data_IF_348574294291
#
_entry.id   IF_348574294291
#
_cell.length_a   1.000
_cell.length_b   1.000
_cell.length_c   1.000
_cell.angle_alpha   90.00
_cell.angle_beta   90.00
_cell.angle_gamma   90.00
#
_symmetry.space_group_name_H-M   'P 1'
#
loop_
_entity.id
_entity.type
_entity.pdbx_description
1 polymer ?
#
# COMPACT_ATOMS: atom_id res chain seq x y z
N UNK A 1 -14.87 9.30 5.96
CA UNK A 1 -14.95 9.19 4.19
C UNK A 1 -12.67 8.66 3.81
N UNK A 2 -11.89 9.12 4.49
CA UNK A 2 -10.57 9.01 4.22
C UNK A 2 -10.41 7.52 4.43
N UNK A 3 -11.08 6.99 5.97
CA UNK A 3 -10.89 5.56 5.65
C UNK A 3 -11.47 4.70 5.25
N UNK A 4 -12.78 4.91 4.43
CA UNK A 4 -13.73 4.03 3.60
C UNK A 4 -12.53 4.08 2.18
N UNK A 5 -11.89 5.24 1.89
CA UNK A 5 -11.16 5.16 0.65
C UNK A 5 -10.16 4.16 0.89
N UNK A 6 -8.92 4.30 1.71
CA UNK A 6 -8.31 3.63 2.34
C UNK A 6 -8.32 2.00 1.97
N UNK A 7 -9.95 1.73 2.71
CA UNK A 7 -10.16 -0.02 2.65
C UNK A 7 -10.55 -0.39 1.39
N UNK A 8 -11.06 0.50 0.46
CA UNK A 8 -11.73 0.65 -0.90
C UNK A 8 -10.91 -0.05 -1.93
N UNK A 9 -9.88 0.73 -1.60
CA UNK A 9 -8.37 0.92 -2.36
C UNK A 9 -7.44 -0.58 -2.07
N UNK A 10 -7.61 -0.86 -1.19
CA UNK A 10 -6.93 -1.51 -0.35
C UNK A 10 -7.47 -3.34 -0.52
N UNK A 11 -8.48 -3.09 -0.47
CA UNK A 11 -9.63 -4.28 -1.15
C UNK A 11 -9.34 -4.77 -2.35
N UNK A 12 -9.27 -3.98 -3.05
CA UNK A 12 -8.39 -4.04 -4.59
C UNK A 12 -7.50 -3.90 -4.98
N UNK A 13 -6.53 -3.45 -4.65
CA UNK A 13 -5.13 -3.30 -5.27
C UNK A 13 -4.01 -3.32 -4.03
N UNK A 14 -4.03 -4.34 -2.90
CA UNK A 14 -3.43 -4.61 -2.01
C UNK A 14 -2.93 -6.53 -2.90
N UNK A 15 -1.80 -6.77 -2.75
CA UNK A 15 -1.52 -7.82 -3.31
C UNK A 15 -0.74 -8.55 -1.69
N UNK A 16 -1.49 -9.34 -0.77
CA UNK A 16 -0.76 -9.49 0.43
C UNK A 16 0.34 -11.09 0.23
N UNK A 17 0.61 -11.71 -0.74
CA UNK A 17 1.96 -12.18 -0.96
C UNK A 17 2.95 -11.35 -0.89
N UNK A 18 3.29 -10.17 -1.68
CA UNK A 18 3.96 -9.45 -1.66
C UNK A 18 4.34 -8.40 -0.89
N UNK A 19 3.02 -8.04 -0.14
CA UNK A 19 2.89 -6.58 1.26
C UNK A 19 2.64 -5.60 0.03
N UNK A 20 2.67 -5.21 -1.03
CA UNK A 20 2.97 -4.21 -1.59
C UNK A 20 1.55 -3.84 -2.64
N UNK A 21 1.05 -2.85 -3.36
CA UNK A 21 0.02 -2.13 -3.79
C UNK A 21 0.72 -2.71 -5.45
N UNK A 22 -0.56 -3.33 -6.03
CA UNK A 22 -0.41 -3.55 -7.59
C UNK A 22 -0.75 -1.83 -7.94
N UNK A 23 -0.16 -1.27 -9.21
CA UNK A 23 -0.54 0.30 -9.62
C UNK A 23 -1.79 0.58 -9.90
N UNK A 24 -2.90 -0.71 -10.45
CA UNK A 24 -3.92 -0.37 -11.08
C UNK A 24 -4.90 -1.49 -11.36
N UNK A 25 -6.32 -1.14 -11.12
CA UNK A 25 -7.14 -1.89 -11.16
C UNK A 25 -8.31 -1.79 -11.82
N UNK A 26 -8.69 -2.40 -12.71
CA UNK A 26 -9.60 -2.46 -14.23
C UNK A 26 -11.45 -3.16 -13.94
N UNK A 27 -12.48 -2.75 -13.82
CA UNK A 27 -14.07 -3.49 -12.75
C UNK A 27 -14.30 -4.44 -14.02
N UNK A 28 -13.82 -3.89 -15.36
CA UNK A 28 -14.09 -5.25 -16.81
C UNK A 28 -13.21 -6.48 -16.57
N UNK A 29 -11.94 -6.66 -16.01
CA UNK A 29 -11.08 -7.48 -16.44
C UNK A 29 -11.10 -8.49 -15.36
N UNK A 30 -11.07 -9.52 -16.32
CA UNK A 30 -11.10 -10.98 -14.94
C UNK A 30 -10.00 -11.24 -14.51
N UNK A 31 -8.73 -10.95 -14.78
CA UNK A 31 -7.63 -10.96 -14.12
C UNK A 31 -6.76 -9.56 -14.19
N UNK A 32 -6.33 -9.13 -12.66
CA UNK A 32 -5.49 -7.95 -12.14
C UNK A 32 -4.00 -7.93 -12.20
N UNK A 33 -3.72 -7.60 -13.34
CA UNK A 33 -1.86 -7.67 -13.13
C UNK A 33 -1.41 -7.08 -12.14
N UNK A 34 -0.22 -7.19 -11.43
CA UNK A 34 0.50 -6.60 -10.40
C UNK A 34 1.55 -5.63 -11.11
N UNK A 35 1.63 -5.12 -11.40
CA UNK A 35 2.66 -4.34 -11.39
C UNK A 35 3.02 -3.33 -10.75
N UNK A 36 4.14 -3.60 -9.37
CA UNK A 36 4.18 -3.15 -8.48
C UNK A 36 5.07 -1.91 -8.46
N UNK A 37 3.97 -0.70 -9.04
CA UNK A 37 5.45 0.52 -9.29
C UNK A 37 6.02 1.38 -8.15
N UNK A 38 7.12 1.41 -7.99
CA UNK A 38 7.81 2.41 -6.81
C UNK A 38 7.01 3.89 -6.28
N UNK A 39 6.79 4.68 -6.88
CA UNK A 39 6.19 5.60 -6.87
C UNK A 39 4.79 5.77 -5.99
N UNK A 40 3.60 4.81 -7.33
CA UNK A 40 2.55 4.55 -6.55
C UNK A 40 2.35 4.05 -5.44
N UNK A 41 3.23 2.76 -4.93
CA UNK A 41 3.53 2.34 -3.89
C UNK A 41 4.22 3.25 -2.68
N UNK A 42 5.05 4.56 -3.43
CA UNK A 42 5.68 5.50 -2.01
C UNK A 42 4.04 6.26 -1.76
N UNK A 43 3.08 6.78 -2.72
CA UNK A 43 1.71 7.19 -2.54
C UNK A 43 0.47 6.47 -1.79
N UNK A 44 0.83 5.50 -2.16
CA UNK A 44 -0.09 4.09 -1.05
C UNK A 44 0.51 4.34 0.32
N UNK A 45 1.55 4.04 0.89
CA UNK A 45 2.44 4.47 2.00
C UNK A 45 2.22 5.89 2.85
N UNK A 46 2.57 6.78 1.59
CA UNK A 46 2.40 8.68 2.46
C UNK A 46 0.91 8.95 2.61
N UNK A 47 -0.14 8.23 1.96
CA UNK A 47 -1.94 8.13 2.33
C UNK A 47 -2.07 7.91 3.60
N UNK A 48 -1.13 6.93 3.86
CA UNK A 48 -2.08 6.10 4.89
C UNK A 48 -0.76 7.01 6.16
N UNK A 49 0.34 7.20 6.06
CA UNK A 49 1.00 8.46 7.30
C UNK A 49 0.26 9.58 7.42
N UNK A 50 -0.10 10.45 6.41
CA UNK A 50 -1.64 11.71 6.48
C UNK A 50 -2.53 11.16 7.44
N UNK A 51 -3.35 10.29 6.77
CA UNK A 51 -4.23 9.56 7.45
C UNK A 51 -4.08 9.31 8.79
N UNK A 52 -3.03 8.47 9.26
CA UNK A 52 -2.55 8.50 11.05
C UNK A 52 -2.19 9.23 11.41
N UNK A 53 -1.49 10.33 11.17
CA UNK A 53 -1.26 11.86 11.69
C UNK A 53 -2.52 12.68 12.01
N UNK A 54 -3.49 12.38 11.44
CA UNK A 54 -4.76 13.35 11.79
C UNK A 54 -5.96 12.57 12.60
N UNK A 55 -5.64 10.96 12.38
CA UNK A 55 -6.81 10.09 13.04
C UNK A 55 -6.97 10.03 14.68
N UNK A 56 -8.33 10.48 14.81
CA UNK A 56 -7.88 10.49 17.04
C UNK A 56 -7.46 8.75 17.18
N UNK A 57 -6.61 8.95 18.08
CA UNK A 57 -5.81 7.27 18.88
C UNK A 57 -7.23 6.42 18.81
N UNK A 58 -8.41 6.98 19.33
CA UNK A 58 -9.39 5.49 19.55
C UNK A 58 -10.11 5.45 18.64
N UNK A 59 -10.04 6.07 17.18
CA UNK A 59 -10.55 5.80 16.31
C UNK A 59 -10.72 4.09 15.65
N UNK A 60 -11.96 3.63 15.77
CA UNK A 60 -12.34 2.66 15.80
C UNK A 60 -11.86 1.16 14.41
N UNK A 61 -11.24 2.22 13.47
CA UNK A 61 -10.59 1.11 12.31
C UNK A 61 -9.05 1.92 12.47
N UNK A 62 -8.76 2.61 13.52
CA UNK A 62 -7.08 2.96 13.04
C UNK A 62 -6.08 2.15 13.48
N UNK A 63 -6.66 1.35 14.07
CA UNK A 63 -5.26 0.16 14.02
C UNK A 63 -5.24 -1.05 12.87
N UNK A 64 -6.94 -1.04 12.30
CA UNK A 64 -6.45 -1.81 10.50
C UNK A 64 -5.16 -1.15 9.65
N UNK A 65 -5.76 0.31 9.85
CA UNK A 65 -4.96 0.97 8.94
C UNK A 65 -3.46 1.01 9.08
N UNK A 66 -3.13 0.73 10.65
CA UNK A 66 -1.87 1.08 11.34
C UNK A 66 -1.11 -0.35 11.10
N UNK A 67 -2.03 -1.63 10.77
CA UNK A 67 -1.62 -2.77 10.57
C UNK A 67 -0.81 -2.72 8.93
N UNK A 68 -1.90 -2.18 8.08
CA UNK A 68 -1.54 -2.15 6.80
C UNK A 68 -0.64 -1.33 6.15
N UNK A 69 -0.31 -0.61 7.18
CA UNK A 69 1.11 0.50 6.71
C UNK A 69 2.45 -0.59 7.39
N UNK A 70 2.07 -0.82 8.76
CA UNK A 70 3.29 -1.42 8.94
C UNK A 70 3.44 -2.94 7.89
N UNK A 71 2.50 -3.68 7.85
CA UNK A 71 2.93 -4.65 6.48
C UNK A 71 3.67 -4.07 5.61
N UNK A 72 2.94 -2.82 4.62
CA UNK A 72 2.99 -2.21 3.94
C UNK A 72 4.65 -1.48 3.58
N UNK A 73 5.07 -1.06 5.14
CA UNK A 73 6.79 -0.75 5.34
C UNK A 73 7.37 -1.72 5.26
N UNK A 74 6.95 -2.81 5.57
CA UNK A 74 7.84 -4.28 5.68
C UNK A 74 8.24 -4.67 4.30
N UNK A 75 6.93 -4.75 3.47
CA UNK A 75 7.02 -4.85 2.11
C UNK A 75 8.16 -4.13 1.52
N UNK A 76 8.12 -2.96 1.74
CA UNK A 76 9.08 -1.95 1.14
C UNK A 76 10.78 -1.91 1.21
N UNK A 77 10.51 -2.39 2.61
CA UNK A 77 11.64 -2.78 3.15
C UNK A 77 12.48 -3.59 2.72
N UNK A 78 12.05 -4.50 2.35
CA UNK A 78 12.29 -6.39 1.82
C UNK A 78 13.25 -5.86 0.44
N UNK A 79 12.24 -4.77 -0.24
CA UNK A 79 12.59 -4.35 -1.58
C UNK A 79 13.57 -3.40 -1.45
N UNK A 80 14.50 -2.80 -0.84
CA UNK A 80 15.40 -1.93 -0.80
C UNK A 80 16.95 -2.73 -1.33
N UNK A 81 17.20 -2.30 -2.96
CA UNK A 81 18.80 -2.43 -3.05
C UNK A 81 20.17 -2.50 -2.11
N UNK A 82 20.53 -2.99 -2.27
CA UNK A 82 22.58 -3.28 -1.78
C UNK A 82 22.65 -1.45 -1.96
N UNK A 83 22.42 -0.92 -2.92
CA UNK A 83 22.87 0.32 -2.78
C UNK A 83 21.70 1.52 -2.00
N UNK A 84 20.62 1.01 -1.49
CA UNK A 84 19.93 1.66 -0.94
C UNK A 84 18.68 2.51 -1.82
N UNK A 85 18.66 2.48 -2.86
CA UNK A 85 17.56 2.96 -3.68
C UNK A 85 16.82 1.85 -3.29
N UNK A 86 15.41 1.98 -4.28
CA UNK A 86 13.94 0.81 -4.86
C UNK A 86 13.88 1.29 -5.93
N UNK A 87 14.14 -0.24 -7.07
CA UNK A 87 13.83 -0.73 -7.69
C UNK A 87 12.56 0.19 -8.85
N UNK A 88 12.12 0.37 -10.19
CA UNK A 88 11.44 0.77 -10.91
C UNK A 88 9.72 0.27 -10.25
N UNK A 89 10.04 -1.21 -10.47
CA UNK A 89 9.35 -2.24 -10.10
C UNK A 89 10.07 -2.56 -8.94
N UNK A 90 9.25 -2.60 -7.84
CA UNK A 90 10.28 -2.73 -6.43
C UNK A 90 10.23 -4.45 -6.30
N UNK A 91 9.73 -4.70 -7.12
CA UNK A 91 9.92 -6.71 -7.18
C UNK A 91 10.52 -7.12 -8.36
N UNK A 92 11.51 -6.32 -9.01
CA UNK A 92 12.33 -7.01 -9.78
C UNK A 92 13.60 -6.01 -9.93
#
# INVERSE_FOLDING_TARGET
EAVRQIFQFADRMWVPEKKLFRHGWVEGMQDHPAFHWGRANGWALLTMCEVLDVLPEDYPQRDKILDLFRTHVRGLAACQSGEGFWHQLLDR
#
